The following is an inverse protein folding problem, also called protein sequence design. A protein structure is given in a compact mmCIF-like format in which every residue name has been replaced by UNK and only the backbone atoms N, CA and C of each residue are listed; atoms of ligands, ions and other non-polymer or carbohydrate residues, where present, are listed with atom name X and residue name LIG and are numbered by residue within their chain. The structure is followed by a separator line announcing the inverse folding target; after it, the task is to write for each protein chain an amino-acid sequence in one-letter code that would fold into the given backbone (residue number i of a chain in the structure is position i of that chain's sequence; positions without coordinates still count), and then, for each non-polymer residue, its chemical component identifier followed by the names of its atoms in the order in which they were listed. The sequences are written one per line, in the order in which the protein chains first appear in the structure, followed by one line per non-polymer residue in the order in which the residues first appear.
data_IF_928253175202
#
_entry.id   IF_928253175202
#
_cell.length_a   1.000
_cell.length_b   1.000
_cell.length_c   1.000
_cell.angle_alpha   90.00
_cell.angle_beta   90.00
_cell.angle_gamma   90.00
#
_symmetry.space_group_name_H-M   'P 1'
#
loop_
_entity.id
_entity.type
_entity.pdbx_description
1 polymer ?
#
# COMPACT_ATOMS: atom_id res chain seq x y z
N UNK A 1 3.70 -8.80 -9.58
CA UNK A 1 4.78 -7.83 -10.57
C UNK A 1 5.94 -7.87 -9.67
N UNK A 2 6.66 -7.35 -10.33
CA UNK A 2 8.19 -6.80 -9.84
C UNK A 2 8.00 -5.74 -8.10
N UNK A 3 7.43 -5.06 -8.44
CA UNK A 3 7.39 -4.04 -7.14
C UNK A 3 6.91 -4.80 -5.87
N UNK A 4 5.89 -5.14 -6.64
CA UNK A 4 5.28 -6.37 -5.01
C UNK A 4 6.31 -7.39 -4.86
N UNK A 5 6.82 -8.04 -5.07
CA UNK A 5 8.16 -8.87 -5.26
C UNK A 5 8.89 -7.82 -4.30
N UNK A 6 9.42 -7.10 -4.80
CA UNK A 6 10.70 -6.37 -3.81
C UNK A 6 10.13 -6.14 -2.30
N UNK A 7 8.50 -5.04 -2.24
CA UNK A 7 8.18 -5.07 -1.23
C UNK A 7 7.93 -6.45 0.16
N UNK A 8 7.40 -7.04 -0.81
CA UNK A 8 7.76 -8.57 -0.09
C UNK A 8 9.37 -9.10 0.63
N UNK A 9 9.96 -8.93 -0.60
CA UNK A 9 11.20 -9.08 0.54
C UNK A 9 11.91 -8.31 1.27
N UNK A 10 11.97 -7.25 0.71
CA UNK A 10 11.85 -5.63 2.19
C UNK A 10 11.24 -6.61 3.43
N UNK A 11 10.59 -6.87 3.42
CA UNK A 11 8.96 -7.33 4.57
C UNK A 11 10.01 -7.97 5.43
N UNK A 12 10.90 -9.49 4.46
CA UNK A 12 11.25 -10.33 5.47
C UNK A 12 12.93 -10.06 5.65
N UNK A 13 13.10 -9.26 4.96
CA UNK A 13 14.93 -9.28 5.04
C UNK A 13 14.83 -8.40 6.54
N UNK A 14 16.70 -9.11 7.07
CA UNK A 14 17.16 -8.45 7.49
C UNK A 14 17.84 -7.02 7.05
N UNK A 15 17.98 -6.23 8.18
CA UNK A 15 19.05 -4.45 7.54
C UNK A 15 20.45 -5.19 7.50
N UNK A 16 20.61 -4.53 6.59
CA UNK A 16 22.02 -4.75 5.92
C UNK A 16 22.29 -4.18 4.27
N UNK A 17 23.79 -4.01 3.83
CA UNK A 17 23.82 -3.50 2.70
C UNK A 17 22.90 -3.97 0.96
N UNK A 18 22.53 -5.53 1.32
CA UNK A 18 21.96 -5.79 0.66
C UNK A 18 20.31 -5.59 0.55
N UNK A 19 19.76 -4.94 1.06
CA UNK A 19 18.56 -5.02 1.92
C UNK A 19 18.81 -3.44 1.79
N UNK A 20 19.66 -2.46 1.64
CA UNK A 20 19.67 -0.95 1.15
C UNK A 20 19.75 -0.74 -0.21
N UNK A 21 19.86 -2.03 -0.65
CA UNK A 21 20.46 -1.73 -2.43
C UNK A 21 19.56 -2.17 -2.75
N UNK A 22 18.24 -2.97 -2.36
CA UNK A 22 16.97 -3.24 -3.25
C UNK A 22 15.76 -2.39 -2.25
N UNK A 23 16.18 -2.13 -1.49
CA UNK A 23 15.30 -0.74 -1.14
C UNK A 23 15.27 0.70 -1.88
N UNK A 24 16.60 0.86 -2.25
CA UNK A 24 16.93 2.03 -3.48
C UNK A 24 16.47 1.23 -4.91
N UNK A 25 16.37 0.46 -5.21
CA UNK A 25 15.92 -0.21 -6.41
C UNK A 25 14.42 0.05 -6.33
N UNK A 26 13.60 -0.27 -5.03
CA UNK A 26 12.02 -0.07 -4.93
C UNK A 26 12.25 1.59 -5.19
N UNK A 27 12.50 2.50 -4.59
CA UNK A 27 12.67 3.35 -4.84
C UNK A 27 12.46 4.05 -6.29
N UNK A 28 13.87 3.93 -6.88
CA UNK A 28 14.33 4.31 -8.01
C UNK A 28 12.97 3.62 -9.13
N UNK A 29 12.42 2.65 -8.87
CA UNK A 29 11.18 2.42 -9.87
C UNK A 29 10.26 2.73 -9.87
N UNK A 30 9.63 3.23 -8.18
CA UNK A 30 8.53 3.79 -7.90
C UNK A 30 9.10 5.44 -8.49
N UNK A 31 10.11 6.01 -8.62
CA UNK A 31 10.40 7.44 -8.93
C UNK A 31 10.29 7.02 -10.58
N UNK A 32 10.77 6.39 -11.37
CA UNK A 32 10.29 6.52 -12.48
C UNK A 32 9.01 6.38 -13.12
N UNK A 33 7.82 5.28 -12.07
CA UNK A 33 6.64 5.68 -12.74
C UNK A 33 5.84 6.66 -12.23
N UNK A 34 6.21 7.22 -11.28
CA UNK A 34 5.67 9.04 -11.16
C UNK A 34 6.13 9.59 -11.61
N UNK A 35 7.36 9.80 -12.57
CA UNK A 35 7.55 10.38 -13.55
C UNK A 35 6.51 10.43 -14.74
N UNK A 36 5.82 9.19 -15.11
CA UNK A 36 5.00 8.89 -15.93
C UNK A 36 3.52 9.00 -16.06
N UNK A 37 3.28 9.24 -14.17
CA UNK A 37 1.92 9.58 -14.38
C UNK A 37 1.36 8.45 -13.02
N UNK A 38 2.36 7.46 -12.95
CA UNK A 38 1.70 6.40 -12.64
C UNK A 38 1.98 6.48 -11.01
N UNK A 39 0.87 6.72 -9.84
CA UNK A 39 1.42 7.45 -8.48
C UNK A 39 0.80 6.16 -7.52
N UNK A 40 1.35 6.25 -6.00
CA UNK A 40 0.60 5.10 -5.18
C UNK A 40 -0.18 5.98 -4.73
N UNK A 41 -1.79 4.81 -4.39
CA UNK A 41 -2.62 5.66 -3.63
C UNK A 41 -2.17 5.58 -2.22
N UNK A 42 -2.30 6.81 -1.79
CA UNK A 42 -2.07 6.88 -0.15
C UNK A 42 -3.34 6.17 0.57
N UNK A 43 -3.07 6.14 1.60
CA UNK A 43 -3.82 5.06 2.47
C UNK A 43 -3.76 5.91 4.15
N UNK A 44 -4.38 6.78 4.04
CA UNK A 44 -4.90 6.68 5.80
C UNK A 44 -5.55 6.51 6.39
N UNK A 45 -6.15 7.15 7.62
CA UNK A 45 -7.16 6.56 8.63
C UNK A 45 -8.20 6.20 8.52
N UNK A 46 -8.96 6.30 7.38
CA UNK A 46 -10.23 6.16 6.57
C UNK A 46 -10.49 5.45 5.52
N UNK A 47 -11.56 4.70 5.70
CA UNK A 47 -11.30 3.64 3.76
C UNK A 47 -12.06 5.01 2.83
N UNK A 48 -11.75 4.92 2.00
CA UNK A 48 -12.44 5.56 0.67
C UNK A 48 -12.29 4.20 -0.32
N UNK A 49 -14.17 4.05 -0.63
CA UNK A 49 -14.38 3.28 -1.40
C UNK A 49 -14.07 3.96 -3.06
N UNK A 50 -13.64 4.64 -3.26
CA UNK A 50 -12.52 5.03 -4.53
C UNK A 50 -11.56 4.60 -4.88
N UNK A 51 -11.15 4.40 -3.80
CA UNK A 51 -9.46 3.86 -4.28
C UNK A 51 -8.93 2.86 -3.31
N UNK A 52 -10.13 2.13 -2.64
CA UNK A 52 -9.30 1.22 -1.88
C UNK A 52 -10.23 0.09 -1.62
N UNK A 53 -10.28 -1.44 -1.39
CA UNK A 53 -10.92 -2.32 -1.60
C UNK A 53 -10.90 -3.15 -0.08
N UNK A 54 -11.97 -3.29 0.66
CA UNK A 54 -11.91 -3.95 1.77
C UNK A 54 -11.83 -5.59 1.94
N UNK A 55 -11.36 -6.20 2.15
CA UNK A 55 -10.70 -7.50 1.68
C UNK A 55 -11.31 -8.23 3.17
N UNK A 56 -11.57 -7.63 4.31
CA UNK A 56 -11.94 -8.29 5.31
C UNK A 56 -11.86 -7.07 6.35
N UNK A 57 -12.45 -6.95 7.48
CA UNK A 57 -13.25 -6.52 9.23
C UNK A 57 -12.40 -7.09 9.89
N UNK A 58 -12.20 -6.26 10.43
CA UNK A 58 -11.52 -6.69 12.47
C UNK A 58 -12.89 -5.68 13.23
N UNK A 59 -13.39 -6.12 14.34
CA UNK A 59 -13.66 -5.42 15.49
C UNK A 59 -12.92 -4.31 15.73
N UNK A 60 -14.22 -3.17 15.35
CA UNK A 60 -13.58 -2.09 16.28
C UNK A 60 -13.17 -1.75 17.40
N UNK A 61 -12.72 -0.76 17.90
CA UNK A 61 -11.44 -0.45 19.02
C UNK A 61 -11.28 0.79 18.91
N UNK A 62 -11.20 1.50 20.42
CA UNK A 62 -10.98 2.58 20.49
C UNK A 62 -9.78 3.49 19.52
N UNK A 63 -8.71 2.28 19.42
CA UNK A 63 -7.77 2.81 18.91
C UNK A 63 -7.77 2.71 17.02
N UNK A 64 -8.99 1.89 16.70
CA UNK A 64 -9.11 1.43 15.32
C UNK A 64 -10.99 2.18 15.33
N UNK A 65 -11.57 2.91 15.68
CA UNK A 65 -13.01 3.40 15.22
C UNK A 65 -13.48 2.45 13.80
N UNK A 66 -15.21 2.53 13.97
CA UNK A 66 -15.57 1.43 12.91
C UNK A 66 -14.92 2.48 11.67
N UNK A 67 -14.83 1.92 10.72
CA UNK A 67 -14.41 2.53 9.49
C UNK A 67 -13.25 2.94 8.89
N UNK A 68 -12.47 2.87 10.10
CA UNK A 68 -10.71 2.82 10.11
C UNK A 68 -10.04 1.92 9.83
N UNK A 69 -9.05 2.10 8.25
CA UNK A 69 -7.97 1.09 8.01
C UNK A 69 -7.13 0.70 9.11
N UNK A 70 -6.77 -0.36 9.27
CA UNK A 70 -6.34 -1.05 9.77
C UNK A 70 -4.78 -1.38 9.69
N UNK A 71 -4.97 -2.14 8.32
CA UNK A 71 -3.56 -2.25 7.89
C UNK A 71 -3.66 -2.29 6.46
N UNK A 72 -3.05 -2.20 5.67
CA UNK A 72 -2.76 -2.31 4.32
C UNK A 72 -1.95 -3.56 3.64
N UNK A 73 -2.88 -4.40 2.99
CA UNK A 73 -2.79 -5.88 2.90
C UNK A 73 -1.39 -5.87 1.32
N UNK A 74 -1.96 -5.06 -0.11
CA UNK A 74 -1.58 -4.71 -0.78
C UNK A 74 -1.97 -3.55 -1.61
N UNK A 75 -0.51 -2.66 -1.69
CA UNK A 75 -0.50 -1.43 -2.41
C UNK A 75 -1.75 -0.99 -3.61
N UNK A 76 -2.19 0.21 -3.47
CA UNK A 76 -2.57 0.31 -4.89
C UNK A 76 -2.07 1.59 -5.67
N UNK A 77 -2.43 1.78 -7.02
CA UNK A 77 -1.92 2.65 -7.80
C UNK A 77 -2.79 3.11 -9.00
N UNK A 78 -2.04 4.37 -8.92
CA UNK A 78 -2.98 5.10 -9.58
C UNK A 78 -2.60 5.81 -11.04
N UNK A 79 -3.21 5.73 -12.77
CA UNK A 79 -2.50 6.64 -13.40
C UNK A 79 -3.29 7.74 -13.77
N UNK A 80 -2.57 8.92 -13.68
CA UNK A 80 -3.30 10.45 -13.48
C UNK A 80 -4.72 10.20 -12.30
N UNK A 81 -5.90 10.53 -13.15
CA UNK A 81 -6.74 10.27 -12.38
C UNK A 81 -7.74 9.00 -12.25
N UNK A 82 -6.77 7.93 -12.90
CA UNK A 82 -7.52 6.51 -12.97
C UNK A 82 -6.72 5.41 -11.89
N UNK A 83 -8.34 4.72 -11.35
CA UNK A 83 -7.17 3.84 -10.76
C UNK A 83 -7.07 2.65 -11.54
N UNK A 84 -5.50 2.22 -11.04
CA UNK A 84 -5.53 1.18 -12.21
C UNK A 84 -5.76 -0.34 -11.37
N UNK A 85 -4.97 -0.43 -9.73
CA UNK A 85 -5.41 -0.98 -8.59
C UNK A 85 -5.60 -0.72 -7.48
N UNK A 86 -6.76 -1.20 -6.72
CA UNK A 86 -7.05 -0.17 -5.62
C UNK A 86 -5.98 -0.98 -4.46
N UNK A 87 -5.93 -0.19 -3.12
CA UNK A 87 -5.35 -0.16 -2.29
C UNK A 87 -6.49 -1.52 -1.83
N UNK A 88 -5.52 -2.44 -1.12
CA UNK A 88 -6.59 -3.72 0.02
C UNK A 88 -6.61 -4.51 1.00
N UNK A 89 -7.33 -3.37 1.74
CA UNK A 89 -6.73 -2.95 3.06
C UNK A 89 -7.94 -4.29 4.11
N UNK A 90 -7.83 -3.94 5.01
CA UNK A 90 -8.39 -4.32 6.01
C UNK A 90 -9.27 -3.21 7.19
N UNK A 91 -10.28 -3.38 7.20
CA UNK A 91 -11.30 -1.86 7.74
C UNK A 91 -11.61 -2.63 9.62
N UNK A 92 -11.44 -1.36 10.20
CA UNK A 92 -12.36 -2.26 11.53
C UNK A 92 -14.35 -1.58 11.24
N UNK A 93 -14.71 -2.53 11.88
CA UNK A 93 -15.85 -2.71 11.90
C UNK A 93 -16.91 -3.02 13.09
N UNK A 94 -17.68 -2.21 13.75
CA UNK A 94 -18.88 -2.69 15.06
C UNK A 94 -19.78 -3.34 14.40
#
# INVERSE_FOLDING_TARGET
PVLDSLERALESAEEGPLTDGVRLTRDNLVDALQAEGVTPIEVGTEFDPNTMEALTTLPASEEHPDGSVIETLESGWMYKDRVLRPARVVVSKE
#
